data_IF_930429180490
#
_entry.id   IF_930429180490
#
_cell.length_a   1.000
_cell.length_b   1.000
_cell.length_c   1.000
_cell.angle_alpha   90.00
_cell.angle_beta   90.00
_cell.angle_gamma   90.00
#
_symmetry.space_group_name_H-M   'P 1'
#
loop_
_entity.id
_entity.type
_entity.pdbx_description
1 polymer ?
#
# COMPACT_ATOMS: atom_id res chain seq x y z
N UNK A 1 17.68 -18.35 -1.98
CA UNK A 1 16.91 -17.82 -2.91
C UNK A 1 16.92 -16.11 -2.99
N UNK A 2 17.26 -15.45 -2.20
CA UNK A 2 17.36 -14.10 -2.68
C UNK A 2 18.63 -13.35 -3.53
N UNK A 3 19.70 -15.02 -3.20
CA UNK A 3 20.46 -14.72 -4.23
C UNK A 3 20.11 -15.20 -5.36
N UNK A 4 19.70 -16.26 -5.51
CA UNK A 4 19.10 -16.66 -6.98
C UNK A 4 18.24 -15.93 -7.88
N UNK A 5 17.19 -15.19 -6.82
CA UNK A 5 16.34 -14.03 -7.74
C UNK A 5 17.14 -12.83 -7.97
N UNK A 6 18.17 -12.21 -7.47
CA UNK A 6 18.79 -11.23 -7.85
C UNK A 6 19.89 -11.99 -8.83
N UNK A 7 19.93 -12.81 -9.21
CA UNK A 7 21.44 -13.46 -10.11
C UNK A 7 20.20 -13.80 -11.32
N UNK A 8 19.14 -14.35 -11.23
CA UNK A 8 18.45 -14.70 -12.11
C UNK A 8 17.64 -13.88 -13.01
N UNK A 9 17.19 -12.50 -12.39
CA UNK A 9 16.25 -11.66 -12.86
C UNK A 9 16.81 -10.23 -13.03
N UNK A 10 16.63 -9.90 -14.15
CA UNK A 10 17.17 -9.05 -14.82
C UNK A 10 17.30 -7.41 -13.69
N UNK A 11 18.00 -6.73 -14.03
CA UNK A 11 18.08 -5.50 -12.96
C UNK A 11 16.84 -4.78 -12.97
N UNK A 12 16.53 -4.67 -14.46
CA UNK A 12 15.17 -3.84 -14.92
C UNK A 12 14.17 -4.50 -14.58
N UNK A 13 13.86 -5.66 -14.14
CA UNK A 13 12.57 -6.06 -13.74
C UNK A 13 12.46 -6.27 -12.53
N UNK A 14 13.70 -5.93 -11.68
CA UNK A 14 13.76 -6.23 -10.31
C UNK A 14 13.89 -4.91 -9.49
N UNK A 15 14.09 -3.88 -10.62
CA UNK A 15 14.56 -2.30 -9.68
C UNK A 15 13.56 -1.74 -11.28
N UNK A 16 12.14 -1.58 -10.77
CA UNK A 16 11.13 -1.36 -11.97
C UNK A 16 11.35 0.10 -12.33
N UNK A 17 11.86 0.68 -13.52
CA UNK A 17 12.38 1.86 -14.00
C UNK A 17 11.29 2.57 -14.41
N UNK A 18 10.30 2.27 -14.84
CA UNK A 18 8.95 2.92 -14.76
C UNK A 18 8.37 3.67 -13.18
N UNK A 19 8.15 3.11 -12.58
CA UNK A 19 7.84 3.39 -10.70
C UNK A 19 9.41 4.53 -10.70
N UNK A 20 9.96 3.96 -10.58
CA UNK A 20 11.25 4.84 -10.57
C UNK A 20 11.18 6.60 -11.28
N UNK A 21 10.90 6.28 -12.36
CA UNK A 21 10.97 7.48 -13.26
C UNK A 21 9.46 8.28 -12.59
N UNK A 22 8.65 7.72 -12.41
CA UNK A 22 7.40 8.11 -11.77
C UNK A 22 8.22 8.65 -10.35
N UNK A 23 8.44 7.88 -9.37
CA UNK A 23 9.03 8.46 -8.15
C UNK A 23 9.52 9.88 -8.19
N UNK A 24 10.84 9.87 -9.33
CA UNK A 24 11.54 11.01 -9.66
C UNK A 24 10.86 12.29 -9.85
N UNK A 25 9.82 11.51 -11.03
CA UNK A 25 8.83 13.09 -11.43
C UNK A 25 7.92 13.87 -10.30
N UNK A 26 7.55 12.86 -9.80
CA UNK A 26 6.50 12.90 -8.24
C UNK A 26 7.25 13.97 -7.36
N UNK A 27 9.05 13.53 -6.91
CA UNK A 27 9.79 14.13 -6.27
C UNK A 27 9.95 15.62 -7.06
N UNK A 28 10.54 15.95 -8.20
CA UNK A 28 10.70 17.12 -9.41
C UNK A 28 9.34 17.84 -8.96
N UNK A 29 8.14 17.51 -9.33
CA UNK A 29 7.41 18.00 -9.24
C UNK A 29 6.73 19.00 -7.98
N UNK A 30 7.01 17.89 -7.29
CA UNK A 30 6.78 18.12 -5.17
C UNK A 30 7.91 19.41 -5.02
N UNK A 31 9.33 19.82 -5.58
CA UNK A 31 9.78 20.64 -4.80
C UNK A 31 9.75 21.93 -6.19
N UNK A 32 9.56 21.66 -7.29
CA UNK A 32 10.17 22.64 -8.44
C UNK A 32 8.43 23.13 -8.56
N UNK A 33 7.53 22.29 -8.75
CA UNK A 33 6.27 23.18 -9.26
C UNK A 33 4.75 23.74 -8.58
N UNK A 34 5.24 22.55 -7.50
CA UNK A 34 4.15 22.91 -6.47
C UNK A 34 4.44 24.08 -5.44
N UNK A 35 3.50 25.07 -5.46
CA UNK A 35 3.67 26.42 -4.40
C UNK A 35 3.51 25.79 -3.35
N UNK A 36 4.79 26.72 -2.28
CA UNK A 36 5.34 26.24 -1.08
C UNK A 36 5.23 27.53 -0.16
N UNK A 37 4.41 27.68 0.83
CA UNK A 37 4.40 28.75 1.58
C UNK A 37 6.11 28.69 2.52
N UNK A 38 6.53 29.94 3.33
CA UNK A 38 7.80 30.23 3.97
C UNK A 38 6.74 29.43 4.99
N UNK A 39 5.72 29.06 5.52
CA UNK A 39 5.96 27.94 6.72
C UNK A 39 6.23 26.56 6.63
N UNK A 40 5.65 25.97 5.37
CA UNK A 40 6.83 24.45 4.92
C UNK A 40 7.26 23.79 5.55
N UNK A 41 7.45 23.41 6.76
CA UNK A 41 8.50 22.59 7.63
C UNK A 41 9.04 21.40 6.90
N UNK A 42 10.36 21.74 6.80
CA UNK A 42 11.48 20.52 6.08
C UNK A 42 10.62 19.03 6.50
N UNK A 43 10.09 18.69 7.93
CA UNK A 43 9.71 17.44 8.14
C UNK A 43 8.56 17.08 7.01
N UNK A 44 7.79 18.21 6.74
CA UNK A 44 7.15 17.72 5.65
C UNK A 44 7.33 17.27 4.67
N UNK A 45 8.23 17.57 4.05
CA UNK A 45 9.43 17.67 2.91
C UNK A 45 9.75 16.11 3.03
N UNK A 46 10.05 15.70 4.42
CA UNK A 46 10.91 14.26 4.68
C UNK A 46 9.77 13.15 4.75
N UNK A 47 8.79 13.97 5.41
CA UNK A 47 7.54 12.70 5.12
C UNK A 47 7.05 12.33 3.69
N UNK A 48 6.95 13.01 2.82
CA UNK A 48 6.87 13.27 1.72
C UNK A 48 7.65 12.17 0.81
N UNK A 49 9.08 12.64 0.93
CA UNK A 49 10.38 11.71 0.67
C UNK A 49 9.94 10.55 1.25
N UNK A 50 9.83 10.07 2.51
CA UNK A 50 9.55 8.86 3.22
C UNK A 50 8.66 8.18 2.37
N UNK A 51 6.93 8.72 2.41
CA UNK A 51 6.25 8.33 1.41
C UNK A 51 6.25 7.35 -0.11
N UNK A 52 7.32 8.81 -0.83
CA UNK A 52 7.81 8.24 -2.03
C UNK A 52 8.54 6.76 -1.62
N UNK A 53 9.37 6.78 -0.64
CA UNK A 53 10.40 5.64 -0.53
C UNK A 53 9.54 4.55 -0.09
N UNK A 54 8.65 4.41 0.80
CA UNK A 54 7.70 3.57 0.95
C UNK A 54 6.71 2.88 -0.19
N UNK A 55 6.46 4.13 -1.19
CA UNK A 55 5.46 3.25 -2.15
C UNK A 55 6.98 3.07 -3.62
N UNK A 56 7.88 3.22 -3.47
CA UNK A 56 9.01 2.80 -4.42
C UNK A 56 9.41 1.42 -3.99
N UNK A 57 9.60 1.62 -2.49
CA UNK A 57 9.68 0.09 -1.77
C UNK A 57 8.67 -0.80 -2.58
N UNK A 58 7.61 -0.61 -2.58
CA UNK A 58 6.51 -1.85 -2.20
C UNK A 58 6.58 -2.01 -3.98
N UNK A 59 6.31 -1.24 -4.97
CA UNK A 59 5.84 -1.41 -6.26
C UNK A 59 7.58 -1.37 -7.13
N UNK A 60 8.75 -0.68 -6.90
CA UNK A 60 9.56 -0.57 -7.56
C UNK A 60 10.71 -1.30 -7.49
N UNK A 61 10.72 -2.30 -6.35
CA UNK A 61 12.09 -2.61 -5.72
C UNK A 61 11.63 -4.21 -5.84
N UNK A 62 12.89 -5.41 -5.40
CA UNK A 62 12.80 -7.14 -5.94
C UNK A 62 11.44 -6.77 -4.76
N UNK A 63 11.49 -6.48 -3.56
CA UNK A 63 10.11 -6.83 -2.93
C UNK A 63 8.78 -7.01 -3.54
N UNK A 64 8.47 -6.38 -5.15
CA UNK A 64 7.33 -6.33 -5.79
C UNK A 64 7.05 -7.94 -6.12
N UNK A 65 8.56 -8.44 -7.01
CA UNK A 65 9.10 -9.39 -7.49
C UNK A 65 9.08 -10.53 -6.12
N UNK A 66 9.72 -10.33 -5.02
CA UNK A 66 9.02 -11.36 -4.11
C UNK A 66 7.94 -11.45 -3.86
N UNK A 67 7.38 -10.60 -3.66
CA UNK A 67 5.59 -10.65 -2.91
C UNK A 67 5.12 -11.30 -4.21
N UNK A 68 5.36 -11.84 -5.03
CA UNK A 68 4.77 -12.95 -6.35
C UNK A 68 5.04 -14.22 -6.05
N UNK A 69 6.34 -14.35 -5.13
CA UNK A 69 6.93 -15.83 -4.47
C UNK A 69 6.38 -16.65 -2.93
N UNK A 70 6.56 -14.83 -2.41
CA UNK A 70 6.26 -15.40 -1.34
C UNK A 70 4.95 -14.36 -0.67
N UNK A 71 3.94 -15.21 0.04
CA UNK A 71 2.65 -13.89 0.51
C UNK A 71 2.84 -13.03 1.27
N UNK A 72 3.84 -13.80 2.39
CA UNK A 72 4.46 -13.02 3.87
C UNK A 72 4.91 -11.59 3.15
N UNK A 73 5.69 -11.76 2.09
CA UNK A 73 6.20 -10.01 1.49
C UNK A 73 4.85 -9.65 0.51
N UNK A 74 4.29 -10.06 0.16
CA UNK A 74 2.75 -10.14 -0.42
C UNK A 74 2.19 -8.64 0.75
N UNK A 75 2.27 -9.46 1.85
CA UNK A 75 1.69 -8.55 3.10
C UNK A 75 2.43 -7.37 3.43
N UNK A 76 4.07 -7.27 3.35
CA UNK A 76 4.90 -6.43 3.32
C UNK A 76 4.42 -5.14 2.62
N UNK A 77 4.45 -5.63 1.24
CA UNK A 77 3.75 -4.75 0.81
C UNK A 77 2.70 -4.04 0.27
N UNK A 78 1.87 -4.60 1.03
CA UNK A 78 0.44 -4.12 1.23
C UNK A 78 0.68 -2.95 2.68
N UNK A 79 1.35 -3.36 3.81
CA UNK A 79 1.36 -2.43 4.53
C UNK A 79 2.24 -1.66 4.26
N UNK A 80 3.34 -1.29 3.87
CA UNK A 80 4.26 -0.46 2.81
C UNK A 80 2.80 0.90 2.39
N UNK A 81 2.26 -0.10 0.78
CA UNK A 81 1.13 0.57 0.11
C UNK A 81 0.22 1.05 0.85
N UNK A 82 -0.06 0.41 1.96
CA UNK A 82 -2.01 0.98 2.64
C UNK A 82 -1.87 1.69 3.91
N UNK A 83 -0.94 1.42 4.71
CA UNK A 83 -0.73 1.48 6.12
C UNK A 83 0.35 2.48 6.33
N UNK A 84 1.85 2.67 5.86
CA UNK A 84 2.50 3.75 5.56
C UNK A 84 2.63 4.26 4.84
N UNK A 85 2.54 4.40 3.58
CA UNK A 85 2.87 5.47 2.29
C UNK A 85 1.52 6.68 2.38
N UNK A 86 0.49 5.98 2.81
CA UNK A 86 -0.86 7.72 2.58
C UNK A 86 -0.72 8.03 3.83
N UNK A 87 -0.45 8.09 4.96
CA UNK A 87 -0.19 8.79 6.09
C UNK A 87 0.80 9.91 6.00
N UNK A 88 2.14 8.97 5.38
CA UNK A 88 3.18 10.15 5.18
C UNK A 88 3.04 11.11 3.73
N UNK A 89 2.21 10.63 2.75
CA UNK A 89 1.80 11.56 1.70
C UNK A 89 0.76 12.80 2.44
N UNK A 90 -0.19 12.43 3.27
CA UNK A 90 -0.85 13.41 3.58
C UNK A 90 -0.42 14.67 5.07
N UNK A 91 0.66 13.87 5.54
CA UNK A 91 1.15 14.49 6.36
C UNK A 91 2.54 15.30 5.78
N UNK A 92 2.91 15.35 4.77
CA UNK A 92 4.46 15.69 3.46
C UNK A 92 3.31 16.54 2.80
N UNK A 93 1.50 16.46 2.03
CA UNK A 93 1.37 17.52 1.49
C UNK A 93 1.19 18.52 1.56
N UNK A 94 1.98 19.93 0.50
CA UNK A 94 1.73 20.91 0.51
C UNK A 94 0.13 21.81 0.63
N UNK A 95 0.03 22.29 1.74
CA UNK A 95 -1.34 22.96 2.29
C UNK A 95 -2.08 23.82 0.52
N UNK A 96 -0.99 24.35 0.42
CA UNK A 96 -1.16 25.54 -0.80
C UNK A 96 -2.24 24.35 -1.88
N UNK A 97 -1.95 23.01 -2.46
CA UNK A 97 -2.48 22.22 -3.35
C UNK A 97 -3.83 22.27 -2.95
N UNK A 98 -4.25 22.09 -1.53
CA UNK A 98 -5.47 21.81 -0.85
C UNK A 98 -6.27 22.64 -0.98
N UNK A 99 -5.53 23.78 -0.77
CA UNK A 99 -6.41 25.39 -0.84
C UNK A 99 -6.82 25.68 -2.21
N UNK A 100 -6.09 25.07 -3.40
CA UNK A 100 -6.26 25.04 -4.95
C UNK A 100 -7.67 24.05 -5.11
N UNK A 101 -7.58 22.98 -4.87
CA UNK A 101 -8.35 22.32 -4.95
C UNK A 101 -9.60 22.36 -4.65
N UNK A 102 -9.71 22.99 -3.59
CA UNK A 102 -11.35 23.66 -3.26
C UNK A 102 -11.73 25.01 -3.77
N UNK A 103 -10.99 25.32 -4.67
CA UNK A 103 -11.81 26.42 -5.68
C UNK A 103 -11.93 25.79 -6.64
N UNK A 104 -12.19 24.47 -6.93
CA UNK A 104 -13.13 23.61 -7.72
C UNK A 104 -14.08 22.84 -7.24
N UNK A 105 -15.06 23.56 -7.06
CA UNK A 105 -16.50 23.36 -6.42
C UNK A 105 -16.76 21.46 -6.85
N UNK A 106 -16.25 21.28 -7.98
CA UNK A 106 -16.86 19.68 -8.35
C UNK A 106 -15.61 19.07 -7.36
N UNK A 107 -14.43 19.23 -7.34
CA UNK A 107 -12.80 18.01 -6.74
C UNK A 107 -13.61 18.48 -5.30
N UNK A 108 -13.82 19.82 -4.87
CA UNK A 108 -14.16 19.71 -3.49
C UNK A 108 -15.55 18.99 -2.67
N UNK A 109 -15.97 18.96 -3.59
CA UNK A 109 -17.55 18.14 -2.80
C UNK A 109 -17.42 16.67 -3.02
N UNK A 110 -16.52 15.99 -4.27
CA UNK A 110 -16.11 15.00 -4.53
C UNK A 110 -15.66 14.28 -3.24
N UNK A 111 -14.38 15.22 -2.78
CA UNK A 111 -13.43 15.09 -1.83
C UNK A 111 -13.88 14.91 -0.55
N UNK A 112 -15.02 15.96 -0.22
CA UNK A 112 -15.56 15.91 1.19
C UNK A 112 -16.44 14.88 1.23
N UNK A 113 -16.92 14.43 0.00
CA UNK A 113 -17.90 13.25 0.36
C UNK A 113 -17.54 12.04 0.57
N UNK A 114 -16.16 11.73 -0.49
CA UNK A 114 -15.01 10.28 -0.28
C UNK A 114 -14.47 10.19 0.77
N UNK A 115 -13.88 11.49 1.66
CA UNK A 115 -13.83 11.69 3.09
C UNK A 115 -14.36 11.33 4.16
N UNK A 116 -15.87 11.67 4.17
CA UNK A 116 -16.83 11.40 4.96
C UNK A 116 -16.04 9.84 5.93
N UNK A 117 -16.18 9.57 7.10
CA UNK A 117 -15.49 8.57 7.88
C UNK A 117 -16.41 7.02 7.50
N UNK A 118 -17.11 6.88 7.42
CA UNK A 118 -18.37 6.34 6.85
C UNK A 118 -17.89 5.58 5.73
N UNK A 119 -18.11 6.64 4.55
CA UNK A 119 -17.59 6.12 3.43
C UNK A 119 -15.97 5.90 2.57
N UNK A 120 -15.36 6.65 3.29
CA UNK A 120 -13.82 6.30 3.48
C UNK A 120 -13.45 4.75 3.78
N UNK A 121 -13.81 4.84 5.01
CA UNK A 121 -13.85 3.02 5.61
C UNK A 121 -14.53 2.45 4.42
N UNK A 122 -15.98 2.53 3.82
CA UNK A 122 -16.76 1.31 3.16
C UNK A 122 -15.94 0.99 2.16
N UNK A 123 -15.45 2.03 0.87
CA UNK A 123 -14.55 2.20 -0.39
C UNK A 123 -13.10 1.57 -0.02
N UNK A 124 -12.61 2.23 1.25
CA UNK A 124 -11.29 1.01 1.36
C UNK A 124 -11.66 -0.34 1.76
N UNK A 125 -12.44 -0.86 2.86
CA UNK A 125 -12.52 -2.14 3.38
C UNK A 125 -13.07 -3.18 2.13
N UNK A 126 -14.22 -2.02 1.38
CA UNK A 126 -15.11 -3.49 0.18
C UNK A 126 -13.57 -3.65 -0.67
N UNK A 127 -12.94 -2.31 -1.28
CA UNK A 127 -11.47 -2.94 -2.10
C UNK A 127 -10.68 -3.96 -1.44
N UNK A 128 -10.21 -3.24 -0.72
CA UNK A 128 -9.29 -3.98 0.57
C UNK A 128 -9.59 -5.61 0.34
N UNK A 129 -10.98 -6.05 0.72
CA UNK A 129 -11.58 -7.40 1.23
C UNK A 129 -11.47 -8.31 -0.37
N UNK A 130 -12.48 -7.11 -1.08
CA UNK A 130 -12.28 -7.29 -2.64
C UNK A 130 -10.89 -8.38 -3.00
N UNK A 131 -10.13 -7.47 -3.11
CA UNK A 131 -8.77 -7.79 -3.85
C UNK A 131 -8.47 -9.28 -3.42
N UNK A 132 -8.79 -9.21 -1.88
CA UNK A 132 -7.93 -10.34 -1.03
C UNK A 132 -8.95 -11.92 -1.02
N UNK A 133 -10.21 -11.74 -1.89
CA UNK A 133 -11.00 -12.63 -2.55
C UNK A 133 -9.81 -13.57 -3.28
N UNK A 134 -9.67 -14.97 -3.30
CA UNK A 134 -8.42 -15.51 -3.94
C UNK A 134 -8.61 -15.99 -5.19
N UNK A 135 -9.74 -16.01 -5.36
CA UNK A 135 -9.73 -16.16 -7.00
C UNK A 135 -9.58 -14.37 -7.80
N UNK A 136 -10.16 -13.74 -7.23
CA UNK A 136 -10.14 -12.01 -7.78
C UNK A 136 -8.45 -11.36 -7.56
N UNK A 137 -7.84 -12.29 -6.22
CA UNK A 137 -6.22 -12.14 -6.00
C UNK A 137 -5.44 -12.70 -7.01
N UNK A 138 -5.90 -13.89 -7.33
CA UNK A 138 -5.02 -14.98 -8.86
C UNK A 138 -4.92 -14.16 -9.80
N UNK A 139 -6.11 -13.83 -10.43
CA UNK A 139 -6.92 -13.47 -11.72
C UNK A 139 -6.07 -11.94 -11.53
N UNK A 140 -6.22 -11.46 -10.44
CA UNK A 140 -5.35 -9.83 -10.54
C UNK A 140 -3.65 -9.43 -10.95
N UNK A 141 -3.26 -11.32 -10.52
CA UNK A 141 -2.11 -11.35 -10.71
C UNK A 141 -1.09 -11.75 -11.72
N UNK A 142 -2.08 -12.60 -12.52
CA UNK A 142 -1.80 -12.80 -14.21
C UNK A 142 -1.82 -11.87 -15.28
N UNK A 143 -2.24 -10.38 -14.47
CA UNK A 143 -2.14 -9.58 -15.51
C UNK A 143 -1.32 -8.32 -14.89
N UNK A 144 -0.23 -7.92 -15.75
CA UNK A 144 0.41 -6.60 -14.80
C UNK A 144 -0.13 -5.78 -14.71
N UNK A 145 -1.52 -4.69 -16.06
CA UNK A 145 -1.71 -3.36 -15.93
C UNK A 145 -3.17 -3.48 -14.95
N UNK A 146 -4.02 -4.74 -14.97
CA UNK A 146 -4.87 -5.18 -13.69
C UNK A 146 -4.22 -5.27 -12.48
N UNK A 147 -3.28 -5.64 -12.13
CA UNK A 147 -2.53 -5.96 -10.84
C UNK A 147 -2.32 -4.24 -10.21
N UNK A 148 -1.25 -3.58 -11.25
CA UNK A 148 -1.19 -1.93 -11.00
C UNK A 148 -2.40 -1.05 -10.74
N UNK A 149 -2.81 -1.57 -11.91
CA UNK A 149 -5.00 -0.61 -11.93
C UNK A 149 -5.57 -0.82 -10.08
N UNK A 150 -5.53 -2.15 -9.92
CA UNK A 150 -5.97 -2.27 -8.61
C UNK A 150 -5.38 -2.68 -7.22
N UNK A 151 -4.20 -2.14 -6.97
CA UNK A 151 -3.15 -1.33 -6.49
C UNK A 151 -3.12 -0.56 -6.20
N UNK A 152 -3.56 0.60 -7.37
CA UNK A 152 -3.60 2.50 -7.53
C UNK A 152 -5.34 2.76 -6.60
N UNK A 153 -5.72 1.75 -7.11
CA UNK A 153 -7.19 2.10 -6.87
C UNK A 153 -7.42 1.78 -4.79
N UNK A 154 -6.76 1.26 -4.69
CA UNK A 154 -6.96 0.85 -2.92
C UNK A 154 -5.94 1.27 -2.46
N UNK A 155 -4.71 2.29 -3.21
CA UNK A 155 -3.79 2.90 -2.46
C UNK A 155 -4.58 4.56 -2.68
N UNK A 156 -5.39 4.65 -2.95
CA UNK A 156 -6.09 5.53 -3.54
C UNK A 156 -7.03 5.91 -2.57
N UNK A 157 -8.19 4.49 -1.98
CA UNK A 157 -8.57 4.64 -0.93
C UNK A 157 -8.31 4.58 0.42
N UNK A 158 -7.19 4.12 0.64
CA UNK A 158 -5.98 4.02 1.62
C UNK A 158 -6.12 5.69 1.47
N UNK A 159 -5.59 6.52 1.04
CA UNK A 159 -5.25 8.08 1.46
C UNK A 159 -6.81 8.38 2.18
N UNK A 160 -8.09 8.02 1.38
CA UNK A 160 -9.24 8.51 2.13
C UNK A 160 -9.29 8.08 3.40
N UNK A 161 -9.01 6.76 3.76
CA UNK A 161 -9.38 6.53 5.15
C UNK A 161 -7.89 7.20 6.02
N UNK A 162 -6.87 7.15 5.82
CA UNK A 162 -5.99 8.67 6.60
C UNK A 162 -6.54 9.96 7.08
N UNK A 163 -7.33 10.36 5.59
CA UNK A 163 -7.54 12.20 5.49
C UNK A 163 -8.14 12.34 7.07
N UNK A 164 -9.45 11.70 7.67
CA UNK A 164 -9.87 12.34 9.15
C UNK A 164 -9.63 11.97 9.97
N UNK A 165 -8.01 11.23 10.41
CA UNK A 165 -7.60 11.15 11.48
C UNK A 165 -6.35 12.19 11.20
N UNK A 166 -5.52 12.42 9.98
CA UNK A 166 -4.88 13.54 9.82
C UNK A 166 -4.84 15.01 9.76
N UNK A 167 -5.79 15.32 8.57
CA UNK A 167 -6.08 16.55 8.66
C UNK A 167 -6.92 17.31 9.39
N UNK A 168 -6.83 18.67 9.88
CA UNK A 168 -7.39 19.42 11.26
C UNK A 168 -8.81 19.30 10.84
N UNK A 169 -9.53 19.43 11.68
CA UNK A 169 -10.98 19.70 11.58
C UNK A 169 -12.16 19.24 10.85
N UNK A 170 -11.50 17.46 10.15
CA UNK A 170 -12.53 16.53 10.31
C UNK A 170 -13.54 15.79 10.90
N UNK A 171 -12.14 15.58 12.32
CA UNK A 171 -12.74 15.05 13.56
C UNK A 171 -12.37 15.73 14.89
N UNK A 172 -12.98 15.33 15.98
CA UNK A 172 -12.63 16.02 17.13
C UNK A 172 -11.46 14.88 17.73
N UNK A 173 -10.86 15.03 18.23
CA UNK A 173 -9.75 14.48 19.45
C UNK A 173 -10.60 12.81 19.47
N UNK A 174 -11.58 12.55 20.66
CA UNK A 174 -12.58 11.57 20.74
C UNK A 174 -12.87 10.65 19.45
N UNK A 175 -13.62 11.59 18.25
CA UNK A 175 -14.05 10.93 17.30
C UNK A 175 -12.62 10.23 16.43
N UNK A 176 -11.18 10.63 16.62
CA UNK A 176 -10.68 10.22 16.05
C UNK A 176 -9.94 9.15 16.39
N UNK A 177 -10.17 9.00 17.99
CA UNK A 177 -9.36 7.52 18.96
C UNK A 177 -10.83 6.80 18.18
N UNK A 178 -11.83 6.66 18.51
CA UNK A 178 -13.16 5.64 17.86
C UNK A 178 -12.76 4.82 16.45
N UNK A 179 -12.00 6.23 15.83
CA UNK A 179 -12.19 6.07 13.84
C UNK A 179 -11.13 5.11 13.99
N UNK A 180 -9.63 5.43 14.10
CA UNK A 180 -9.03 4.88 14.56
C UNK A 180 -8.94 3.38 15.42
N UNK A 181 -9.62 3.26 16.23
CA UNK A 181 -10.07 1.81 16.50
C UNK A 181 -10.79 0.57 16.03
N UNK A 182 -11.86 2.00 15.32
CA UNK A 182 -12.77 1.03 14.33
C UNK A 182 -11.73 0.50 13.08
N UNK A 183 -10.64 1.16 12.57
CA UNK A 183 -10.22 0.75 11.64
C UNK A 183 -9.50 -0.37 12.07
N UNK A 184 -8.63 -0.90 13.23
CA UNK A 184 -8.49 -1.55 13.61
C UNK A 184 -8.71 -2.27 12.96
N UNK A 185 -10.27 -2.45 14.09
CA UNK A 185 -11.30 -3.58 14.49
C UNK A 185 -11.34 -4.34 12.63
N UNK A 186 -12.12 -3.42 12.12
CA UNK A 186 -12.11 -3.82 10.81
C UNK A 186 -10.98 -4.50 10.19
N UNK A 187 -9.50 -4.51 10.27
CA UNK A 187 -8.81 -5.11 9.71
C UNK A 187 -8.26 -6.57 10.42
N UNK A 188 -8.60 -6.56 11.59
CA UNK A 188 -8.64 -7.96 12.40
C UNK A 188 -8.97 -8.95 11.67
N UNK A 189 -10.15 -9.22 11.40
CA UNK A 189 -10.55 -10.32 10.55
C UNK A 189 -10.15 -11.21 9.66
N UNK A 190 -8.90 -10.07 8.66
CA UNK A 190 -8.26 -10.65 7.46
C UNK A 190 -7.18 -11.41 8.15
N UNK A 191 -6.87 -10.49 9.28
CA UNK A 191 -5.59 -10.88 10.04
C UNK A 191 -5.75 -12.00 10.79
N UNK A 192 -6.58 -12.66 10.88
CA UNK A 192 -7.27 -13.64 11.59
C UNK A 192 -7.38 -14.40 10.84
N UNK A 193 -7.97 -14.28 9.60
CA UNK A 193 -8.27 -15.58 8.42
C UNK A 193 -6.83 -16.12 8.04
N UNK A 194 -6.02 -15.48 8.20
CA UNK A 194 -4.70 -15.91 7.45
C UNK A 194 -4.20 -16.77 8.48
N UNK A 195 -4.17 -16.58 9.93
CA UNK A 195 -3.30 -16.81 11.11
C UNK A 195 -4.01 -18.30 11.42
N UNK A 196 -5.37 -18.29 10.94
CA UNK A 196 -6.17 -19.63 11.10
C UNK A 196 -5.80 -20.56 10.09
N UNK A 197 -5.49 -20.06 9.02
CA UNK A 197 -5.42 -21.15 7.36
C UNK A 197 -4.30 -22.49 8.21
N UNK A 198 -5.24 -23.67 7.72
CA UNK A 198 -4.91 -24.89 7.73
C UNK A 198 -4.46 -25.48 6.44
N UNK A 199 -4.68 -24.51 5.22
CA UNK A 199 -4.31 -24.99 4.20
C UNK A 199 -4.11 -23.34 3.42
N UNK A 200 -3.11 -23.75 1.91
CA UNK A 200 -3.27 -22.72 1.07
C UNK A 200 -4.27 -22.05 0.15
N UNK A 201 -4.77 -20.89 0.91
CA UNK A 201 -6.08 -20.76 0.44
C UNK A 201 -5.95 -19.82 -0.76
N UNK A 202 -4.52 -19.19 -1.54
CA UNK A 202 -4.38 -18.32 -2.61
C UNK A 202 -3.28 -19.53 -3.41
N UNK A 203 -4.54 -19.79 -4.53
CA UNK A 203 -3.97 -20.86 -5.60
C UNK A 203 -2.93 -20.11 -6.28
N UNK A 204 -2.14 -19.32 -6.45
CA UNK A 204 -1.25 -18.38 -6.92
C UNK A 204 -0.37 -18.67 -6.12
N UNK A 205 0.25 -19.34 -5.23
CA UNK A 205 1.33 -20.00 -4.38
C UNK A 205 1.18 -21.68 -4.13
N UNK A 206 0.28 -21.96 -4.40
CA UNK A 206 -0.11 -23.45 -4.46
C UNK A 206 0.06 -24.70 -5.72
N UNK A 207 -0.59 -23.82 -6.83
CA UNK A 207 -0.48 -24.02 -7.89
C UNK A 207 0.84 -23.55 -8.74
N UNK A 208 1.47 -24.68 -9.46
CA UNK A 208 2.39 -24.66 -10.23
C UNK A 208 2.52 -23.80 -11.42
N UNK A 209 1.06 -23.95 -12.26
CA UNK A 209 0.35 -23.10 -13.80
C UNK A 209 0.67 -21.93 -13.32
N UNK A 210 -0.27 -21.31 -12.54
CA UNK A 210 -0.32 -20.37 -11.96
C UNK A 210 0.57 -19.67 -11.67
N UNK A 211 1.44 -20.00 -10.37
CA UNK A 211 2.79 -19.54 -10.02
C UNK A 211 3.50 -19.11 -11.13
N UNK A 212 3.96 -20.13 -12.18
CA UNK A 212 4.83 -19.34 -13.64
C UNK A 212 4.24 -18.55 -14.70
N UNK A 213 2.55 -18.19 -14.84
CA UNK A 213 2.11 -17.66 -15.61
C UNK A 213 2.24 -16.48 -14.77
N UNK A 214 1.78 -15.86 -13.33
CA UNK A 214 1.96 -14.76 -12.75
C UNK A 214 3.82 -14.20 -12.65
N UNK A 215 4.68 -15.35 -12.95
CA UNK A 215 5.99 -14.31 -13.38
C UNK A 215 6.44 -14.39 -14.48
N UNK A 216 5.91 -14.70 -15.15
CA UNK A 216 6.13 -14.73 -16.44
C UNK A 216 5.76 -13.57 -17.26
N UNK A 217 4.70 -12.55 -16.51
CA UNK A 217 5.34 -11.11 -17.06
C UNK A 217 5.69 -10.45 -16.56
N UNK A 218 6.54 -10.95 -15.50
CA UNK A 218 8.18 -9.98 -14.99
C UNK A 218 9.00 -10.69 -15.55
N UNK A 219 9.11 -11.50 -16.63
CA UNK A 219 10.32 -12.11 -16.88
C UNK A 219 10.36 -11.93 -18.53
N UNK A 220 11.59 -11.56 -18.96
CA UNK A 220 11.59 -10.94 -20.66
C UNK A 220 11.67 -12.44 -20.88
N UNK A 221 12.79 -13.19 -20.39
CA UNK A 221 12.85 -14.60 -21.18
C UNK A 221 12.44 -16.11 -20.50
N UNK A 222 10.88 -15.65 -20.00
CA UNK A 222 10.19 -16.75 -19.19
C UNK A 222 10.08 -17.97 -20.00
N UNK A 223 9.70 -18.16 -21.38
CA UNK A 223 9.78 -19.63 -22.40
C UNK A 223 10.97 -20.24 -22.35
N UNK A 224 11.81 -19.77 -22.21
CA UNK A 224 13.44 -20.28 -21.72
C UNK A 224 13.27 -21.51 -20.28
N UNK A 225 12.63 -20.72 -19.24
CA UNK A 225 12.88 -21.53 -18.02
C UNK A 225 12.08 -22.93 -18.09
N UNK A 226 12.44 -23.51 -17.54
CA UNK A 226 11.66 -24.78 -16.81
C UNK A 226 10.84 -25.33 -15.95
N UNK A 227 9.98 -25.93 -15.55
CA UNK A 227 9.00 -25.86 -14.66
C UNK A 227 9.94 -26.34 -13.14
N UNK A 228 11.06 -27.05 -13.35
CA UNK A 228 11.99 -26.88 -12.10
C UNK A 228 12.68 -26.04 -11.73
N UNK A 229 13.00 -24.89 -12.38
CA UNK A 229 12.92 -23.75 -12.12
C UNK A 229 12.43 -23.05 -11.49
N UNK A 230 11.02 -22.87 -11.72
CA UNK A 230 9.75 -22.59 -10.70
C UNK A 230 9.75 -22.87 -9.72
N UNK A 231 9.46 -24.18 -9.56
CA UNK A 231 9.51 -25.48 -8.35
C UNK A 231 10.86 -24.54 -7.23
N UNK A 232 12.21 -24.68 -7.82
CA UNK A 232 13.30 -24.00 -7.30
C UNK A 232 12.17 -22.61 -6.22
N UNK A 233 11.66 -21.61 -6.92
CA UNK A 233 11.64 -20.73 -6.45
C UNK A 233 10.62 -20.53 -5.01
N UNK A 234 9.65 -21.97 -4.61
CA UNK A 234 8.28 -22.18 -4.19
C UNK A 234 8.91 -23.15 -2.77
N UNK A 235 10.33 -22.87 -2.23
CA UNK A 235 11.08 -23.51 -1.43
C UNK A 235 10.19 -23.40 0.16
N UNK A 236 8.80 -22.64 0.12
CA UNK A 236 8.18 -22.14 1.18
C UNK A 236 7.12 -23.91 1.51
N UNK A 237 6.12 -23.12 2.79
CA UNK A 237 5.45 -23.70 2.88
C UNK A 237 4.43 -22.52 2.63
N UNK A 238 3.31 -23.06 1.88
CA UNK A 238 2.58 -21.89 1.80
C UNK A 238 1.41 -21.46 2.82
N UNK A 239 0.95 -22.33 3.39
CA UNK A 239 0.51 -22.20 4.70
C UNK A 239 1.16 -20.90 5.87
N UNK A 240 2.80 -21.39 5.95
CA UNK A 240 3.42 -20.85 6.76
C UNK A 240 3.58 -19.31 6.47
N UNK A 241 3.83 -19.05 5.30
CA UNK A 241 3.72 -17.80 4.37
C UNK A 241 2.49 -17.08 4.94
N UNK A 242 1.40 -17.85 4.99
CA UNK A 242 0.01 -17.35 4.89
C UNK A 242 -0.18 -16.43 6.48
N UNK A 243 0.05 -17.54 7.69
CA UNK A 243 0.69 -17.22 8.93
C UNK A 243 1.19 -16.14 9.53
N UNK A 244 2.40 -16.02 8.58
CA UNK A 244 3.36 -14.72 9.17
C UNK A 244 2.76 -13.62 8.28
N UNK A 245 2.30 -13.51 7.53
CA UNK A 245 1.55 -12.67 6.87
C UNK A 245 0.53 -12.01 7.76
N UNK A 246 -0.23 -12.83 8.03
CA UNK A 246 -1.39 -12.63 9.22
C UNK A 246 -0.79 -11.82 10.17
N UNK A 247 0.04 -12.48 11.10
CA UNK A 247 1.63 -11.90 12.30
C UNK A 247 1.26 -10.60 11.89
N UNK A 248 2.32 -10.56 11.06
CA UNK A 248 2.58 -9.09 10.47
C UNK A 248 1.72 -7.98 10.47
N UNK A 249 0.71 -8.24 9.29
CA UNK A 249 -0.79 -7.20 8.93
C UNK A 249 -1.15 -6.85 10.65
N UNK A 250 -1.08 -8.12 11.36
CA UNK A 250 -1.86 -8.31 12.97
C UNK A 250 -0.80 -6.61 13.82
N UNK A 251 -0.20 -6.89 13.80
CA UNK A 251 0.96 -6.25 14.73
C UNK A 251 0.98 -4.61 13.83
N UNK A 252 1.40 -4.67 12.77
CA UNK A 252 2.03 -3.13 11.88
C UNK A 252 0.41 -3.00 11.70
N UNK A 253 -0.72 -2.85 11.74
CA UNK A 253 -2.32 -2.08 11.57
C UNK A 253 -2.73 -1.38 13.50
N UNK A 254 -2.54 -2.45 13.94
CA UNK A 254 -2.45 -2.03 15.28
C UNK A 254 -1.57 -0.56 15.59
N UNK A 255 -0.09 -1.07 15.80
CA UNK A 255 0.65 0.03 15.60
C UNK A 255 0.84 1.28 15.01
N UNK A 256 0.09 0.85 13.87
CA UNK A 256 0.26 2.37 12.66
C UNK A 256 -1.01 2.79 13.06
N UNK A 257 -2.19 2.32 13.00
CA UNK A 257 -3.45 2.98 13.01
C UNK A 257 -3.10 3.72 14.25
N UNK A 258 -2.58 3.44 15.70
CA UNK A 258 -2.04 3.40 16.97
C UNK A 258 -1.82 5.32 17.01
N UNK A 259 -0.39 4.86 16.31
CA UNK A 259 0.59 6.02 16.03
C UNK A 259 0.43 7.12 15.20
N UNK A 260 -0.43 6.78 14.44
CA UNK A 260 -1.14 7.82 13.68
C UNK A 260 -2.20 8.74 14.23
N UNK A 261 -3.18 7.97 15.07
CA UNK A 261 -4.04 9.00 15.49
C UNK A 261 -3.75 9.48 16.82
N UNK A 262 -2.85 8.92 17.26
CA UNK A 262 -1.89 9.41 18.61
C UNK A 262 -1.10 11.09 17.41
N UNK A 263 -0.72 10.74 16.31
CA UNK A 263 -0.19 11.66 15.46
C UNK A 263 -1.30 13.06 15.03
N UNK A 264 -2.27 12.47 14.61
CA UNK A 264 -3.40 13.07 14.13
C UNK A 264 -4.17 13.98 15.45
N UNK A 265 -3.96 13.62 16.53
CA UNK A 265 -4.59 14.50 17.71
C UNK A 265 -3.78 15.44 18.38
N UNK A 266 -2.29 14.79 17.77
CA UNK A 266 -1.14 16.45 18.02
C UNK A 266 -1.03 17.72 17.43
N UNK A 267 -1.39 17.30 16.19
CA UNK A 267 -1.08 18.08 14.74
C UNK A 267 -2.62 19.71 15.17
N UNK A 268 -3.25 19.26 15.84
CA UNK A 268 -4.52 20.07 16.11
C UNK A 268 -4.07 20.95 17.31
N UNK A 269 -3.30 20.64 18.17
CA UNK A 269 -2.69 21.63 19.18
C UNK A 269 -2.48 22.02 18.82
N UNK A 270 -1.21 21.92 18.03
CA UNK A 270 -0.29 22.96 17.44
C UNK A 270 -0.60 24.11 16.62
N UNK A 271 -2.16 24.06 16.22
CA UNK A 271 -2.35 24.97 14.67
C UNK A 271 -3.80 25.59 15.81
N UNK A 272 -3.63 25.43 16.96
CA UNK A 272 -4.52 26.90 17.82
C UNK A 272 -4.00 27.88 18.31
N UNK A 273 -4.04 29.15 17.13
CA UNK A 273 -3.75 30.13 17.93
C UNK A 273 -3.60 30.60 19.06
#
# INVERSE_FOLDING_TARGET
>A
MLEIILDEFHPSTLWNGGIFIFSAFAIIIYFLLLPSSKSHSIWKSMAFLAGIAALYAALGSPLNIIGRIKFSTHIIQVILLYLIAPPLFIVGFKNEIFNQVKQVNILDNLINVMTKPVVAMSTFYLLFYGYHVPAIFSYSRLDLYLNYFVLLIIFIAAILIWIPILKPGKLSDKQKLIYGLVNILLMIPYSIFLLMAKEGIYSLYTDIDLFMSSLVVCLPDAEYLTPEFYQSLLPFDPVAEQQKGGILLLISQIVIFTVGTFAGTKIKKRNKP
#
